data_IF_838855261539
#
_entry.id   IF_838855261539
#
_cell.length_a   1.000
_cell.length_b   1.000
_cell.length_c   1.000
_cell.angle_alpha   90.00
_cell.angle_beta   90.00
_cell.angle_gamma   90.00
#
_symmetry.space_group_name_H-M   'P 1'
#
loop_
_entity.id
_entity.type
_entity.pdbx_description
1 polymer ?
#
# COMPACT_ATOMS: atom_id res chain seq x y z
N UNK A 1 -11.06 -4.29 8.11
CA UNK A 1 -11.85 -5.38 7.39
C UNK A 1 -11.42 -5.14 5.85
N UNK A 2 -11.37 -6.48 5.25
CA UNK A 2 -11.08 -6.96 3.67
C UNK A 2 -11.68 -7.85 3.47
N UNK A 3 -11.20 -8.64 2.29
CA UNK A 3 -11.63 -10.04 1.67
C UNK A 3 -10.93 -11.21 2.70
N UNK A 4 -11.71 -11.83 2.37
CA UNK A 4 -11.72 -13.52 3.28
C UNK A 4 -10.36 -13.73 2.62
N UNK A 5 -9.96 -14.12 3.36
CA UNK A 5 -8.15 -14.99 3.21
C UNK A 5 -8.54 -16.21 3.80
N UNK A 6 -8.14 -17.51 3.44
CA UNK A 6 -7.98 -18.90 3.59
C UNK A 6 -7.04 -18.93 4.25
N UNK A 7 -7.97 -19.66 5.67
CA UNK A 7 -6.65 -19.90 6.83
C UNK A 7 -5.38 -20.63 6.49
N UNK A 8 -5.57 -22.10 5.23
CA UNK A 8 -4.83 -22.48 5.24
C UNK A 8 -3.87 -22.40 3.62
N UNK A 9 -3.60 -21.05 2.90
CA UNK A 9 -3.00 -20.46 2.27
C UNK A 9 -2.42 -19.58 2.53
N UNK A 10 -0.86 -19.81 2.04
CA UNK A 10 0.17 -18.03 2.26
C UNK A 10 -0.14 -17.25 0.88
N UNK A 11 -0.77 -17.32 0.21
CA UNK A 11 -0.94 -16.79 -1.42
C UNK A 11 -1.60 -14.95 -0.97
N UNK A 12 -2.36 -14.63 0.20
CA UNK A 12 -2.88 -13.45 0.31
C UNK A 12 -3.99 -13.09 -1.31
N UNK A 13 -4.87 -12.02 -0.86
CA UNK A 13 -6.22 -12.05 -1.86
C UNK A 13 -5.50 -10.97 -2.80
N UNK A 14 -5.35 -11.22 -4.00
CA UNK A 14 -5.12 -10.13 -5.06
C UNK A 14 -6.72 -9.29 -5.27
N UNK A 15 -6.27 -8.06 -5.23
CA UNK A 15 -7.56 -7.16 -5.62
C UNK A 15 -7.66 -6.40 -7.05
N UNK A 16 -8.45 -7.12 -7.85
CA UNK A 16 -8.32 -6.18 -9.21
C UNK A 16 -8.45 -4.62 -8.85
N UNK A 17 -8.04 -4.19 -10.27
CA UNK A 17 -8.10 -2.19 -10.51
C UNK A 17 -9.56 -2.15 -10.48
N UNK A 18 -9.74 -0.97 -10.19
CA UNK A 18 -11.06 -0.41 -9.94
C UNK A 18 -11.33 0.00 -11.88
N UNK A 19 -10.80 -0.70 -12.69
CA UNK A 19 -11.16 -0.34 -13.97
C UNK A 19 -12.42 -1.76 -14.16
N UNK A 20 -12.35 -3.06 -13.97
CA UNK A 20 -12.52 -3.63 -13.82
C UNK A 20 -13.75 -4.23 -13.21
N UNK A 21 -13.47 -3.61 -11.75
CA UNK A 21 -14.66 -3.90 -10.48
C UNK A 21 -14.94 -1.96 -10.01
N UNK A 22 -16.50 -1.46 -10.18
CA UNK A 22 -16.46 -0.34 -9.50
C UNK A 22 -16.69 -0.30 -8.12
N UNK A 23 -16.09 -1.73 -7.40
CA UNK A 23 -16.77 -1.33 -5.81
C UNK A 23 -15.35 -2.25 -5.92
N UNK A 24 -14.58 -1.55 -4.49
CA UNK A 24 -13.22 -2.41 -3.84
C UNK A 24 -13.61 -3.20 -2.85
N UNK A 25 -12.61 -4.00 -2.98
CA UNK A 25 -13.75 -5.13 -2.01
C UNK A 25 -12.48 -4.65 -0.40
N UNK A 26 -11.79 -3.42 -0.24
CA UNK A 26 -10.96 -2.57 0.60
C UNK A 26 -11.61 -1.62 1.27
N UNK A 27 -12.64 -1.85 2.06
CA UNK A 27 -13.30 -0.31 2.45
C UNK A 27 -12.98 0.96 2.68
N UNK A 28 -13.48 1.85 1.87
CA UNK A 28 -12.78 2.82 1.60
C UNK A 28 -11.71 3.45 0.91
N UNK A 29 -11.53 2.17 0.56
CA UNK A 29 -10.33 2.45 -0.64
C UNK A 29 -10.76 1.66 -2.09
N UNK A 30 -9.48 2.50 -3.14
CA UNK A 30 -10.21 2.36 -4.76
C UNK A 30 -8.17 2.26 -4.94
N UNK A 31 -8.79 1.08 -6.13
CA UNK A 31 -7.15 0.46 -6.29
C UNK A 31 -7.51 1.59 -7.87
N UNK A 32 -6.76 2.43 -7.81
CA UNK A 32 -6.05 3.36 -8.69
C UNK A 32 -4.88 3.16 -9.66
N UNK A 33 -5.11 2.20 -10.39
CA UNK A 33 -4.02 1.72 -10.82
C UNK A 33 -4.36 0.33 -12.04
N UNK A 34 -3.34 -0.02 -13.06
CA UNK A 34 -3.65 -0.69 -14.06
C UNK A 34 -3.43 -2.43 -13.55
N UNK A 35 -2.45 -2.23 -12.34
CA UNK A 35 -2.51 -3.86 -11.83
C UNK A 35 -3.05 -3.85 -11.06
N UNK A 36 -3.31 -5.24 -10.14
CA UNK A 36 -3.71 -5.74 -9.08
C UNK A 36 -2.74 -4.90 -7.75
N UNK A 37 -3.65 -4.92 -6.84
CA UNK A 37 -2.85 -5.17 -5.06
C UNK A 37 -3.17 -6.48 -4.22
N UNK A 38 -2.17 -6.30 -3.78
CA UNK A 38 -2.35 -7.94 -2.91
C UNK A 38 -2.75 -8.01 -1.49
N UNK A 39 -3.93 -7.68 -0.81
CA UNK A 39 -4.18 -7.61 0.52
C UNK A 39 -3.37 -9.11 1.13
N UNK A 40 -2.68 -9.24 2.35
CA UNK A 40 -1.99 -9.75 3.27
C UNK A 40 -2.49 -9.82 4.22
N UNK A 41 -2.54 -10.82 4.84
CA UNK A 41 -2.56 -11.57 6.78
C UNK A 41 -1.16 -11.55 7.35
N UNK A 42 -0.99 -11.10 9.00
CA UNK A 42 -0.28 -11.45 9.74
C UNK A 42 0.13 -13.10 10.10
N UNK A 43 -0.71 -13.53 9.62
CA UNK A 43 -0.44 -15.21 9.51
C UNK A 43 0.22 -16.21 8.93
N UNK A 44 0.85 -15.25 7.43
CA UNK A 44 1.16 -15.93 7.01
C UNK A 44 2.52 -14.73 6.52
N UNK A 45 2.44 -13.53 6.49
CA UNK A 45 3.30 -12.87 5.89
C UNK A 45 3.53 -11.59 7.29
N UNK A 46 4.46 -10.62 6.92
CA UNK A 46 5.31 -9.81 8.11
C UNK A 46 4.19 -8.21 7.63
N UNK A 47 3.23 -8.10 8.45
CA UNK A 47 2.48 -6.88 8.86
C UNK A 47 2.94 -6.25 9.86
N UNK A 48 2.77 -4.64 9.74
CA UNK A 48 3.39 -3.48 10.21
C UNK A 48 2.36 -3.49 11.66
N UNK A 49 1.33 -3.29 11.12
CA UNK A 49 0.21 -3.27 12.58
C UNK A 49 -0.73 -4.18 12.26
N UNK A 50 -1.23 -4.78 13.70
CA UNK A 50 -2.67 -5.69 13.49
C UNK A 50 -2.67 -6.79 12.80
N UNK A 51 -3.58 -7.24 12.02
CA UNK A 51 -3.93 -8.34 11.34
C UNK A 51 -3.66 -8.60 9.35
N UNK A 52 -3.33 -7.49 8.79
CA UNK A 52 -4.16 -7.31 7.79
C UNK A 52 -3.21 -5.87 7.21
N UNK A 53 -2.28 -6.23 5.96
CA UNK A 53 -2.43 -4.93 5.21
C UNK A 53 -2.24 -5.03 4.00
N UNK A 54 -1.51 -3.89 2.74
CA UNK A 54 -1.77 -4.04 1.19
C UNK A 54 -0.51 -4.06 1.10
N UNK A 55 0.04 -4.77 0.32
CA UNK A 55 1.46 -4.72 -0.97
C UNK A 55 0.65 -4.41 -2.20
N UNK A 56 1.85 -3.47 -2.44
CA UNK A 56 1.60 -2.68 -4.03
C UNK A 56 2.62 -3.52 -4.73
N UNK A 57 2.10 -4.54 -5.50
CA UNK A 57 2.59 -5.55 -6.19
C UNK A 57 2.56 -5.01 -7.45
N UNK A 58 3.77 -5.53 -8.51
CA UNK A 58 3.80 -5.04 -9.98
C UNK A 58 4.11 -3.47 -9.85
N UNK A 59 4.83 -2.64 -9.03
CA UNK A 59 5.42 -1.62 -9.12
C UNK A 59 4.67 -0.46 -9.58
N UNK A 60 5.57 0.40 -10.71
CA UNK A 60 4.59 1.72 -11.08
C UNK A 60 3.30 1.74 -11.58
N UNK A 61 2.80 0.58 -11.57
CA UNK A 61 1.40 0.54 -12.27
C UNK A 61 0.63 0.42 -11.18
N UNK A 62 0.60 0.28 -10.03
CA UNK A 62 0.25 -0.24 -8.55
C UNK A 62 0.21 1.25 -7.58
N UNK A 63 -1.08 1.48 -7.15
CA UNK A 63 -1.75 2.31 -6.38
C UNK A 63 -3.08 2.30 -5.57
N UNK A 64 -3.20 2.12 -4.31
CA UNK A 64 -4.36 2.64 -3.58
C UNK A 64 -4.44 3.66 -3.37
N UNK A 65 -5.93 4.10 -3.78
CA UNK A 65 -6.23 5.60 -3.00
C UNK A 65 -7.49 5.55 -1.81
N UNK A 66 -7.74 6.72 -1.11
CA UNK A 66 -9.05 6.86 -0.23
C UNK A 66 -9.29 8.54 -0.63
N UNK A 67 -10.66 9.22 -0.53
CA UNK A 67 -11.16 10.24 -0.05
C UNK A 67 -11.31 10.45 1.26
N UNK A 68 -10.84 11.50 2.11
CA UNK A 68 -11.24 11.53 3.33
C UNK A 68 -11.62 12.64 2.83
N UNK A 69 -12.39 13.38 4.42
CA UNK A 69 -13.03 14.43 4.74
C UNK A 69 -12.20 15.50 5.15
N UNK A 70 -12.15 16.73 5.04
CA UNK A 70 -10.73 17.08 5.49
C UNK A 70 -11.70 18.79 5.98
N UNK A 71 -11.08 19.69 6.44
CA UNK A 71 -11.23 21.28 6.42
C UNK A 71 -10.19 22.38 5.63
N UNK A 72 -10.74 22.98 4.82
CA UNK A 72 -9.51 23.64 3.61
C UNK A 72 -9.07 24.93 5.15
N UNK A 73 -7.70 25.12 5.09
CA UNK A 73 -6.87 25.92 5.96
C UNK A 73 -6.23 25.22 7.01
N UNK A 74 -6.72 24.09 7.49
CA UNK A 74 -6.14 23.20 8.40
C UNK A 74 -5.40 22.14 8.20
N UNK A 75 -4.42 21.97 9.05
CA UNK A 75 -3.24 21.52 9.09
C UNK A 75 -3.52 20.16 9.39
N UNK A 76 -3.16 19.15 8.93
CA UNK A 76 -2.95 17.70 8.78
C UNK A 76 -1.36 16.99 8.76
N UNK A 77 -1.43 15.90 9.66
CA UNK A 77 -0.35 15.07 9.61
C UNK A 77 -1.11 13.51 9.01
N UNK A 78 -0.70 13.06 7.74
CA UNK A 78 -1.25 11.72 7.32
C UNK A 78 0.05 10.61 7.83
N UNK A 79 0.21 9.92 8.42
CA UNK A 79 1.30 8.98 8.96
C UNK A 79 0.68 7.64 8.76
N UNK A 80 1.82 6.48 8.18
CA UNK A 80 2.02 5.46 7.84
C UNK A 80 2.85 4.51 7.82
N UNK A 81 2.68 3.48 7.47
CA UNK A 81 4.33 2.62 7.65
C UNK A 81 4.96 2.20 6.61
N UNK A 82 5.88 1.85 6.37
CA UNK A 82 6.34 1.27 4.54
C UNK A 82 6.63 0.10 4.80
N UNK A 83 6.74 -1.40 4.37
CA UNK A 83 7.70 -2.46 4.70
C UNK A 83 7.84 -3.16 3.81
N UNK A 84 7.92 -4.27 4.09
CA UNK A 84 8.02 -5.76 3.18
C UNK A 84 7.58 -6.78 4.13
N UNK A 85 7.20 -7.83 2.90
CA UNK A 85 5.79 -9.06 3.84
C UNK A 85 6.84 -10.02 4.24
N UNK A 86 7.82 -10.41 4.35
CA UNK A 86 8.53 -11.52 4.51
C UNK A 86 8.56 -12.34 3.64
N UNK A 87 8.28 -11.85 2.34
CA UNK A 87 8.18 -12.94 1.13
C UNK A 87 9.63 -13.26 0.08
N UNK A 88 10.27 -12.84 0.72
CA UNK A 88 11.40 -12.82 -1.14
C UNK A 88 11.13 -11.49 -1.60
N UNK A 89 10.92 -10.82 -0.90
CA UNK A 89 10.76 -9.21 -2.19
C UNK A 89 12.27 -8.68 -1.78
N UNK A 90 12.98 -8.97 -2.27
CA UNK A 90 14.36 -8.10 -2.10
C UNK A 90 14.63 -7.03 -3.07
N UNK A 91 15.02 -5.68 -2.59
CA UNK A 91 15.76 -4.74 -3.67
C UNK A 91 15.11 -3.23 -2.86
N UNK A 92 15.91 -2.55 -3.54
CA UNK A 92 15.12 -0.91 -3.25
C UNK A 92 13.73 -0.76 -3.57
N UNK A 93 12.85 -0.32 -3.06
CA UNK A 93 11.61 0.18 -3.16
C UNK A 93 11.15 1.82 -2.96
N UNK A 94 10.42 2.61 -3.19
CA UNK A 94 10.18 3.35 -2.97
C UNK A 94 8.60 3.62 -3.28
N UNK A 95 7.81 3.91 -2.15
CA UNK A 95 6.45 4.49 -1.84
C UNK A 95 6.23 5.72 -2.05
N UNK A 96 5.36 6.61 -3.07
CA UNK A 96 5.14 7.59 -3.11
C UNK A 96 3.62 8.33 -2.38
N UNK A 97 3.72 9.20 -1.42
CA UNK A 97 2.63 9.30 -0.68
C UNK A 97 1.78 10.82 -1.14
N UNK A 98 0.90 10.76 -1.68
CA UNK A 98 -0.24 12.08 -1.96
C UNK A 98 -0.82 12.57 -0.43
N UNK A 99 -0.67 13.86 -0.83
CA UNK A 99 -2.53 14.16 -0.24
C UNK A 99 -2.72 15.34 -0.45
N UNK A 100 -3.74 15.11 -1.84
CA UNK A 100 -4.19 16.18 -2.80
C UNK A 100 -2.74 16.53 -3.48
N UNK A 101 -2.13 17.73 -3.12
CA UNK A 101 -0.73 17.60 -4.16
C UNK A 101 0.08 17.82 -3.92
N UNK A 102 0.24 17.45 -2.59
CA UNK A 102 1.45 17.33 -1.52
C UNK A 102 2.09 16.17 -1.87
N UNK A 103 2.87 15.45 -1.81
CA UNK A 103 4.00 14.36 -2.47
C UNK A 103 4.96 14.37 -0.94
N UNK A 104 5.37 13.38 -1.03
CA UNK A 104 6.28 12.61 -0.37
C UNK A 104 6.99 11.07 -0.86
N UNK A 105 7.89 10.99 -1.21
CA UNK A 105 8.60 9.59 -1.68
C UNK A 105 9.22 9.18 0.40
N UNK A 106 9.01 7.98 0.23
CA UNK A 106 9.56 7.16 1.25
C UNK A 106 10.22 5.84 0.65
N UNK A 107 11.79 6.21 0.67
CA UNK A 107 12.66 5.21 0.09
C UNK A 107 13.00 4.05 0.54
N UNK A 108 12.51 2.20 1.10
CA UNK A 108 12.48 1.28 1.58
C UNK A 108 13.51 0.29 1.26
N UNK A 109 14.45 0.05 1.40
CA UNK A 109 15.73 -1.30 1.12
C UNK A 109 15.06 -2.85 1.86
N UNK A 110 14.32 -3.16 0.95
CA UNK A 110 13.94 -4.25 1.43
C UNK A 110 14.84 -5.56 1.83
N UNK A 111 15.00 -6.26 2.35
CA UNK A 111 15.66 -7.62 2.89
C UNK A 111 14.95 -9.01 2.56
N UNK A 112 13.53 -8.98 2.12
CA UNK A 112 12.79 -10.05 2.00
C UNK A 112 11.95 -10.73 2.89
N UNK A 113 12.64 -10.10 4.25
CA UNK A 113 12.61 -10.90 5.82
C UNK A 113 11.73 -10.17 6.64
N UNK A 114 10.75 -9.15 6.58
CA UNK A 114 9.50 -8.91 6.86
C UNK A 114 11.00 -7.48 7.43
N UNK A 115 9.92 -6.42 8.15
CA UNK A 115 10.17 -4.91 8.19
C UNK A 115 9.68 -4.07 8.27
N UNK A 116 9.67 -3.21 9.15
CA UNK A 116 8.73 -1.50 8.36
C UNK A 116 9.33 -0.34 8.84
N UNK A 117 9.21 0.94 8.36
CA UNK A 117 9.72 1.99 9.24
C UNK A 117 8.31 3.12 9.23
N UNK A 118 7.96 3.81 9.78
CA UNK A 118 6.77 4.99 9.89
C UNK A 118 7.73 6.02 8.89
N UNK A 119 6.36 6.64 8.37
CA UNK A 119 6.48 8.41 7.32
C UNK A 119 5.48 9.60 7.99
N UNK A 120 5.90 10.11 7.31
CA UNK A 120 4.64 11.17 7.79
C UNK A 120 4.58 12.20 7.01
N UNK A 121 3.75 12.55 6.10
CA UNK A 121 3.48 13.70 5.31
C UNK A 121 2.46 14.49 5.72
N UNK A 122 3.28 15.67 6.26
CA UNK A 122 1.99 17.25 7.05
C UNK A 122 1.57 18.25 5.17
N UNK A 123 0.49 17.79 5.80
CA UNK A 123 -0.23 18.94 4.61
C UNK A 123 -1.22 20.07 4.84
N UNK A 124 -1.66 21.30 4.49
CA UNK A 124 -2.54 22.17 4.97
C UNK A 124 -3.87 21.62 3.64
N UNK A 125 -4.79 21.07 3.77
CA UNK A 125 -6.33 21.22 3.46
C UNK A 125 -6.33 21.94 2.77
N UNK A 126 -6.76 21.97 1.10
CA UNK A 126 -7.18 23.27 0.25
C UNK A 126 -9.12 23.18 0.11
N UNK A 127 -9.04 21.66 -0.01
CA UNK A 127 -10.80 21.83 -0.04
C UNK A 127 -11.59 20.53 1.14
N UNK A 128 -12.61 20.69 1.24
CA UNK A 128 -13.45 19.98 2.31
C UNK A 128 -13.00 18.32 2.03
N UNK A 129 -12.82 17.87 1.06
CA UNK A 129 -12.72 16.43 0.74
C UNK A 129 -11.03 16.83 0.33
N UNK A 130 -9.83 15.72 0.62
CA UNK A 130 -8.59 15.32 0.38
C UNK A 130 -8.35 13.89 -0.15
N UNK A 131 -8.08 13.79 -1.30
CA UNK A 131 -7.40 12.19 -1.80
C UNK A 131 -6.07 12.59 -1.30
N UNK A 132 -5.96 10.97 -0.55
CA UNK A 132 -4.85 10.11 0.18
C UNK A 132 -4.61 9.10 -0.99
N UNK A 133 -3.45 9.18 -1.57
CA UNK A 133 -2.59 8.55 -2.74
C UNK A 133 -1.05 7.63 -2.21
N UNK A 134 -1.12 6.20 -2.06
CA UNK A 134 -0.03 5.35 -2.20
C UNK A 134 0.48 4.72 -3.10
N UNK A 135 1.57 5.02 -3.94
CA UNK A 135 1.86 4.21 -5.11
C UNK A 135 3.33 3.73 -5.13
N UNK A 136 3.61 2.68 -5.58
CA UNK A 136 5.12 1.84 -5.94
C UNK A 136 5.12 2.15 -7.23
N UNK A 137 6.99 2.81 -7.17
CA UNK A 137 7.60 3.44 -8.25
C UNK A 137 8.92 2.43 -8.73
N UNK A 138 8.92 1.48 -8.18
CA UNK A 138 9.63 0.64 -8.82
C UNK A 138 9.29 -0.95 -9.10
N UNK A 139 9.70 -1.56 -10.33
CA UNK A 139 9.46 -2.73 -10.57
C UNK A 139 10.22 -3.48 -9.59
N UNK A 140 9.47 -4.90 -9.03
CA UNK A 140 10.27 -5.60 -7.88
C UNK A 140 9.53 -6.88 -8.21
N UNK A 141 10.55 -8.02 -8.19
CA UNK A 141 10.41 -9.23 -8.47
C UNK A 141 10.86 -10.25 -7.20
N UNK A 142 9.95 -11.35 -6.49
CA UNK A 142 11.03 -12.05 -5.93
C UNK A 142 12.20 -12.14 -5.66
N UNK A 143 13.24 -12.63 -5.33
CA UNK A 143 14.44 -13.64 -4.98
C UNK A 143 14.24 -15.11 -4.87
N UNK A 144 12.90 -15.59 -5.15
CA UNK A 144 12.80 -16.85 -4.84
C UNK A 144 12.88 -17.76 -6.62
N UNK A 145 13.07 -17.10 -7.25
CA UNK A 145 13.14 -17.40 -8.81
C UNK A 145 11.86 -18.17 -9.74
N UNK A 146 10.61 -17.57 -8.62
CA UNK A 146 9.93 -17.94 -8.91
C UNK A 146 8.93 -16.60 -10.21
N UNK A 147 9.69 -15.74 -10.38
CA UNK A 147 8.86 -14.80 -11.11
C UNK A 147 7.73 -14.00 -11.14
N UNK A 148 7.36 -13.89 -9.77
CA UNK A 148 6.95 -13.19 -9.12
C UNK A 148 7.04 -12.14 -8.86
N UNK A 149 5.65 -11.10 -9.11
CA UNK A 149 5.97 -9.39 -9.07
C UNK A 149 5.48 -9.42 -7.07
N UNK A 150 6.15 -8.71 -6.61
CA UNK A 150 6.23 -8.19 -5.32
C UNK A 150 6.62 -6.89 -5.03
N UNK A 151 6.33 -6.38 -3.66
CA UNK A 151 6.64 -4.72 -3.64
C UNK A 151 6.32 -3.96 -2.16
N UNK A 152 6.04 -2.94 -2.14
CA UNK A 152 6.22 -2.30 -1.04
C UNK A 152 4.54 -2.66 0.07
N UNK A 153 4.80 -2.40 1.14
CA UNK A 153 3.27 -3.42 2.58
C UNK A 153 3.17 -1.71 2.74
N UNK A 154 1.71 -1.11 2.95
CA UNK A 154 1.54 0.16 3.27
C UNK A 154 0.48 -0.53 4.24
N UNK A 155 0.62 0.33 5.55
CA UNK A 155 -0.20 -0.07 6.57
C UNK A 155 -0.57 0.61 7.41
N UNK A 156 -1.22 1.25 8.37
CA UNK A 156 -1.15 2.21 9.83
C UNK A 156 -1.57 3.24 9.26
N UNK A 157 -2.38 3.69 8.35
CA UNK A 157 -2.47 4.87 7.73
C UNK A 157 -3.62 5.61 8.90
N UNK A 158 -2.99 6.93 9.12
CA UNK A 158 -4.22 7.97 9.77
C UNK A 158 -4.02 9.02 9.84
#
# INVERSE_FOLDING_TARGET
EGPYVFPNTSWGVLIPPNIEDDHSPLPGWMIESLKAVKYIDSEHFAVPEGKRAVELVAGKESAIAQVVKTTPGKVYDLTFAVGDANNSCEGSMMVEAFAGKVTLQVPYESKGKGGSKRAKLRFTAVSARTRVRFLSTFYTMKSDNSGSLCGPVIDDVK
#
